data_IF_586962267761
#
_entry.id   IF_586962267761
#
_cell.length_a   1.000
_cell.length_b   1.000
_cell.length_c   1.000
_cell.angle_alpha   90.00
_cell.angle_beta   90.00
_cell.angle_gamma   90.00
#
_symmetry.space_group_name_H-M   'P 1'
#
loop_
_entity.id
_entity.type
_entity.pdbx_description
1 polymer ?
#
# COMPACT_ATOMS: atom_id res chain seq x y z
N UNK A 1 4.13 0.93 39.85
CA UNK A 1 4.81 1.40 38.61
C UNK A 1 6.12 0.24 38.89
N UNK A 2 6.40 -0.73 37.89
CA UNK A 2 8.01 -1.11 37.85
C UNK A 2 8.43 -0.38 36.76
N UNK A 3 9.95 0.12 36.88
CA UNK A 3 10.82 0.91 36.13
C UNK A 3 11.02 -0.19 35.45
N UNK A 4 11.07 -0.16 34.18
CA UNK A 4 11.68 -0.85 33.19
C UNK A 4 13.43 -0.42 33.23
N UNK A 5 13.76 -1.86 33.36
CA UNK A 5 15.14 -1.72 33.44
C UNK A 5 15.85 -1.87 31.86
N UNK A 6 16.63 -0.24 31.69
CA UNK A 6 16.86 -0.39 30.27
C UNK A 6 18.35 -0.75 30.68
N UNK A 7 18.66 -1.91 29.27
CA UNK A 7 19.78 -2.27 29.40
C UNK A 7 21.17 -1.22 29.31
N UNK A 8 21.84 -1.59 30.15
CA UNK A 8 23.42 -0.79 30.37
C UNK A 8 24.06 -0.69 28.81
N UNK A 9 24.39 0.25 28.26
CA UNK A 9 25.55 0.12 26.91
C UNK A 9 26.81 -1.08 26.94
N UNK A 10 26.53 -1.19 28.19
CA UNK A 10 27.63 -2.20 28.49
C UNK A 10 27.30 -3.95 27.75
N UNK A 11 25.75 -3.81 27.85
CA UNK A 11 25.23 -5.23 27.68
C UNK A 11 24.36 -4.96 26.39
N UNK A 12 24.64 -4.05 25.62
CA UNK A 12 24.03 -3.65 24.75
C UNK A 12 25.37 -4.41 23.31
N UNK A 13 26.53 -3.60 23.49
CA UNK A 13 27.81 -3.84 22.79
C UNK A 13 27.82 -5.34 22.87
N UNK A 14 27.77 -6.13 24.42
CA UNK A 14 27.99 -7.69 24.41
C UNK A 14 26.89 -8.64 23.28
N UNK A 15 25.80 -8.00 23.43
CA UNK A 15 24.72 -8.55 22.83
C UNK A 15 25.32 -8.33 21.05
N UNK A 16 25.36 -7.38 20.47
CA UNK A 16 25.93 -7.53 19.69
C UNK A 16 27.08 -7.98 18.93
N UNK A 17 27.65 -8.01 19.83
CA UNK A 17 29.30 -9.20 19.60
C UNK A 17 29.24 -10.57 19.36
N UNK A 18 27.98 -10.80 20.47
CA UNK A 18 27.46 -12.35 20.43
C UNK A 18 26.62 -12.23 19.24
N UNK A 19 25.98 -11.79 18.63
CA UNK A 19 25.38 -11.72 17.67
C UNK A 19 25.88 -11.88 16.48
N UNK A 20 26.82 -11.09 16.33
CA UNK A 20 27.87 -10.84 15.41
C UNK A 20 28.50 -12.68 14.97
N UNK A 21 28.93 -12.92 15.90
CA UNK A 21 29.88 -14.11 16.19
C UNK A 21 28.46 -15.21 16.00
N UNK A 22 27.14 -15.06 16.23
CA UNK A 22 26.48 -16.60 15.92
C UNK A 22 25.92 -16.27 14.22
N UNK A 23 26.02 -14.63 13.70
CA UNK A 23 25.51 -14.70 12.52
C UNK A 23 26.96 -15.69 11.29
N UNK A 24 28.15 -15.21 12.24
CA UNK A 24 28.99 -15.32 11.58
C UNK A 24 29.57 -17.27 10.88
N UNK A 25 29.21 -17.31 12.36
CA UNK A 25 29.12 -19.25 12.94
C UNK A 25 27.88 -19.97 12.35
N UNK A 26 27.08 -19.83 11.82
CA UNK A 26 25.46 -20.69 11.57
C UNK A 26 25.12 -20.11 10.56
N UNK A 27 24.16 -20.88 10.42
CA UNK A 27 23.04 -20.53 9.54
C UNK A 27 21.68 -20.29 10.07
N UNK A 28 21.24 -19.47 9.29
CA UNK A 28 19.49 -18.92 9.49
C UNK A 28 18.89 -19.92 9.92
N UNK A 29 18.94 -21.28 9.00
CA UNK A 29 18.19 -22.59 9.97
C UNK A 29 18.84 -22.78 11.54
N UNK A 30 19.43 -22.80 11.97
CA UNK A 30 20.53 -23.13 13.17
C UNK A 30 20.63 -22.03 13.91
N UNK A 31 20.63 -21.26 13.92
CA UNK A 31 20.06 -20.17 14.51
C UNK A 31 18.54 -20.07 14.59
N UNK A 32 17.57 -20.28 13.95
CA UNK A 32 16.23 -20.42 14.12
C UNK A 32 16.19 -22.00 15.14
N UNK A 33 16.82 -23.28 15.23
CA UNK A 33 16.80 -24.03 16.31
C UNK A 33 17.38 -23.39 17.75
N UNK A 34 18.50 -23.11 17.34
CA UNK A 34 19.24 -22.61 19.09
C UNK A 34 18.22 -21.59 19.69
N UNK A 35 17.70 -20.36 18.89
CA UNK A 35 16.20 -19.99 19.91
C UNK A 35 15.17 -20.53 19.59
N UNK A 36 15.05 -21.73 19.13
CA UNK A 36 13.52 -22.34 19.35
C UNK A 36 13.92 -23.28 20.90
N UNK A 37 15.32 -24.20 20.71
CA UNK A 37 15.65 -24.91 21.88
C UNK A 37 15.47 -23.59 23.09
N UNK A 38 16.44 -22.79 22.82
CA UNK A 38 16.76 -22.01 23.65
C UNK A 38 14.98 -21.21 25.00
N UNK A 39 14.03 -21.12 23.77
CA UNK A 39 12.41 -21.03 24.10
C UNK A 39 11.75 -22.28 25.10
N UNK A 40 12.25 -23.34 24.15
CA UNK A 40 11.80 -24.42 24.76
C UNK A 40 12.41 -25.18 26.41
N UNK A 41 13.52 -24.46 26.51
CA UNK A 41 13.81 -24.98 27.67
C UNK A 41 13.81 -23.86 29.10
N UNK A 42 13.21 -22.52 28.47
CA UNK A 42 13.29 -21.37 29.50
C UNK A 42 11.80 -21.90 30.32
N UNK A 43 12.06 -21.13 31.83
CA UNK A 43 11.25 -21.55 32.50
C UNK A 43 9.95 -20.04 32.24
N UNK A 44 9.03 -20.14 32.83
CA UNK A 44 7.84 -18.96 33.17
C UNK A 44 8.54 -17.26 33.20
N UNK A 45 9.50 -17.27 34.24
CA UNK A 45 10.06 -16.29 35.11
C UNK A 45 11.28 -15.44 33.82
N UNK A 46 12.27 -16.48 33.38
CA UNK A 46 12.69 -16.19 32.18
C UNK A 46 12.46 -15.69 31.20
N UNK A 47 11.21 -16.44 30.69
CA UNK A 47 10.26 -15.49 29.49
C UNK A 47 10.01 -14.47 29.68
N UNK A 48 9.26 -13.93 30.45
CA UNK A 48 8.70 -12.39 31.25
C UNK A 48 9.93 -11.74 31.12
N UNK A 49 10.73 -12.00 31.80
CA UNK A 49 12.41 -11.04 31.56
C UNK A 49 13.02 -11.24 30.65
N UNK A 50 12.15 -12.16 29.51
CA UNK A 50 12.84 -11.70 27.87
C UNK A 50 12.05 -10.88 27.03
N UNK A 51 10.41 -11.34 26.81
CA UNK A 51 9.83 -10.23 27.23
C UNK A 51 9.52 -8.68 27.62
N UNK A 52 9.78 -8.65 28.70
CA UNK A 52 10.39 -7.49 29.33
C UNK A 52 11.61 -6.26 28.52
N UNK A 53 12.39 -7.01 27.62
CA UNK A 53 13.51 -6.93 27.48
C UNK A 53 13.74 -6.44 26.07
N UNK A 54 12.26 -7.47 25.28
CA UNK A 54 11.99 -6.98 23.85
C UNK A 54 11.47 -5.69 23.12
N UNK A 55 10.99 -5.04 24.33
CA UNK A 55 9.57 -3.92 24.32
C UNK A 55 8.36 -4.47 24.22
N UNK A 56 7.75 -3.58 24.21
CA UNK A 56 6.14 -3.94 24.09
C UNK A 56 5.64 -4.46 23.03
N UNK A 57 6.38 -4.51 21.59
CA UNK A 57 5.37 -5.17 20.26
C UNK A 57 6.20 -6.50 20.41
N UNK A 58 7.76 -6.15 20.33
CA UNK A 58 8.42 -7.28 20.10
C UNK A 58 8.00 -8.63 21.08
N UNK A 59 7.80 -8.17 21.84
CA UNK A 59 7.30 -8.76 23.79
C UNK A 59 5.87 -9.60 23.78
N UNK A 60 4.78 -8.79 23.14
CA UNK A 60 3.11 -9.19 23.02
C UNK A 60 3.64 -10.16 21.83
N UNK A 61 4.27 -9.73 20.89
CA UNK A 61 4.16 -10.74 19.58
C UNK A 61 5.16 -12.40 20.03
N UNK A 62 6.32 -12.10 20.87
CA UNK A 62 6.65 -13.33 21.40
C UNK A 62 5.56 -14.05 22.11
N UNK A 63 5.04 -13.23 23.30
CA UNK A 63 3.98 -13.98 24.00
C UNK A 63 2.81 -14.55 23.04
N UNK A 64 2.41 -13.88 22.65
CA UNK A 64 0.87 -14.48 21.62
C UNK A 64 1.51 -15.80 21.36
N UNK A 65 2.86 -16.16 20.87
CA UNK A 65 3.34 -17.38 20.14
C UNK A 65 3.49 -18.43 21.09
N UNK A 66 3.93 -18.24 22.16
CA UNK A 66 4.61 -19.17 22.82
C UNK A 66 3.01 -19.58 23.70
N UNK A 67 1.82 -18.60 24.10
CA UNK A 67 0.64 -18.69 24.65
C UNK A 67 0.33 -20.40 23.56
N UNK A 68 0.35 -19.95 22.14
CA UNK A 68 -0.49 -20.76 20.94
C UNK A 68 0.64 -21.58 21.00
N UNK A 69 1.64 -22.03 21.37
CA UNK A 69 2.26 -23.50 21.33
C UNK A 69 2.05 -24.10 21.99
N UNK A 70 2.23 -23.74 23.43
CA UNK A 70 1.98 -24.38 24.80
C UNK A 70 0.36 -24.89 25.13
N UNK A 71 -0.50 -24.36 24.19
CA UNK A 71 -1.85 -24.90 24.58
C UNK A 71 -2.44 -25.87 24.10
N UNK A 72 -1.88 -26.60 23.11
CA UNK A 72 -2.11 -27.57 22.11
C UNK A 72 -3.19 -27.21 21.16
N UNK A 73 -4.25 -25.90 21.17
CA UNK A 73 -4.62 -25.54 20.53
C UNK A 73 -4.74 -26.15 19.11
N UNK A 74 -5.81 -27.19 18.59
CA UNK A 74 -5.75 -27.70 17.31
C UNK A 74 -6.21 -26.59 16.25
N UNK A 75 -4.74 -26.19 15.74
CA UNK A 75 -5.04 -24.60 14.72
C UNK A 75 -5.67 -24.61 13.76
N UNK A 76 -6.77 -23.76 14.83
CA UNK A 76 -6.96 -22.57 14.15
C UNK A 76 -5.70 -21.79 13.50
N UNK A 77 -5.58 -21.68 11.90
CA UNK A 77 -4.48 -21.29 11.74
C UNK A 77 -4.19 -19.79 12.71
N UNK A 78 -3.46 -19.38 13.39
CA UNK A 78 -3.10 -18.35 14.27
C UNK A 78 -2.97 -17.10 13.16
N UNK A 79 -3.41 -16.41 12.78
CA UNK A 79 -3.06 -15.50 11.83
C UNK A 79 -1.37 -14.84 12.48
N UNK A 80 -0.90 -15.10 11.98
CA UNK A 80 0.63 -15.26 11.40
C UNK A 80 0.87 -13.75 12.11
N UNK A 81 1.19 -13.65 13.65
CA UNK A 81 1.40 -12.29 14.36
C UNK A 81 2.85 -12.04 14.02
N UNK A 82 2.98 -11.88 12.73
CA UNK A 82 4.69 -10.79 12.33
C UNK A 82 4.86 -10.02 13.10
N UNK A 83 5.61 -9.65 13.64
CA UNK A 83 5.75 -8.48 14.21
C UNK A 83 5.96 -7.33 13.77
N UNK A 84 5.47 -5.88 14.46
CA UNK A 84 5.65 -4.84 13.75
C UNK A 84 7.26 -4.53 12.67
N UNK A 85 8.04 -4.81 13.46
CA UNK A 85 9.41 -4.78 12.53
C UNK A 85 9.18 -5.20 11.00
N UNK A 86 8.88 -6.39 11.15
CA UNK A 86 8.79 -7.83 10.27
C UNK A 86 7.33 -7.24 8.75
N UNK A 87 6.42 -6.64 9.58
CA UNK A 87 5.96 -5.99 8.95
C UNK A 87 6.36 -4.71 8.05
N UNK A 88 7.44 -3.91 8.45
CA UNK A 88 7.82 -2.78 7.82
C UNK A 88 8.81 -3.93 6.95
N UNK A 89 9.78 -4.68 7.33
CA UNK A 89 10.53 -5.02 6.30
C UNK A 89 9.66 -5.95 5.42
N UNK A 90 8.67 -6.33 5.21
CA UNK A 90 7.89 -6.85 4.41
C UNK A 90 7.02 -6.07 3.65
N UNK A 91 6.64 -4.80 3.85
CA UNK A 91 6.17 -4.13 3.32
C UNK A 91 7.38 -3.04 2.55
N UNK A 92 8.48 -2.87 3.13
CA UNK A 92 9.64 -1.51 2.40
C UNK A 92 10.38 -2.91 0.94
N UNK A 93 10.00 -4.10 1.27
CA UNK A 93 10.75 -5.26 0.20
C UNK A 93 9.70 -5.48 -0.97
N UNK A 94 7.88 -4.71 -0.73
CA UNK A 94 7.46 -5.23 -1.57
C UNK A 94 6.97 -3.41 -2.33
N UNK A 95 7.91 -2.47 -1.87
CA UNK A 95 7.99 -1.30 -2.23
C UNK A 95 9.27 -1.18 -3.34
N UNK A 96 10.30 -2.26 -2.85
CA UNK A 96 11.48 -2.12 -3.42
C UNK A 96 10.48 -2.72 -4.92
N UNK A 97 10.13 -3.64 -5.10
CA UNK A 97 9.57 -4.55 -6.28
C UNK A 97 8.80 -3.46 -6.75
N UNK A 98 7.85 -2.92 -6.06
CA UNK A 98 7.31 -1.88 -6.84
C UNK A 98 7.76 -0.88 -7.57
N UNK A 99 8.98 0.16 -6.72
CA UNK A 99 10.23 0.73 -7.73
C UNK A 99 10.94 0.12 -8.89
N UNK A 100 11.44 -1.47 -8.74
CA UNK A 100 12.29 -1.95 -9.65
C UNK A 100 10.98 -2.15 -11.07
N UNK A 101 9.87 -2.72 -10.94
CA UNK A 101 9.42 -2.29 -12.19
C UNK A 101 9.37 -1.37 -12.63
N UNK A 102 8.88 -0.26 -11.78
CA UNK A 102 8.84 1.05 -12.55
C UNK A 102 10.28 1.81 -13.43
N UNK A 103 10.94 1.28 -12.69
CA UNK A 103 12.38 1.23 -13.29
C UNK A 103 12.69 0.53 -14.50
N UNK A 104 12.21 -0.56 -14.28
CA UNK A 104 12.11 -1.42 -15.50
C UNK A 104 11.12 -0.74 -16.90
N UNK A 105 10.17 -0.24 -16.60
CA UNK A 105 9.71 0.30 -17.45
C UNK A 105 9.88 1.83 -18.17
N UNK A 106 11.06 2.45 -17.49
CA UNK A 106 11.93 3.90 -18.08
C UNK A 106 13.48 2.97 -18.76
N UNK A 107 13.53 2.06 -18.64
CA UNK A 107 14.44 1.25 -19.45
C UNK A 107 14.31 0.97 -20.60
N UNK A 108 15.18 1.19 -22.00
CA UNK A 108 14.83 0.45 -22.87
C UNK A 108 15.41 -0.87 -23.36
N UNK A 109 15.82 -1.16 -22.24
CA UNK A 109 16.32 -2.91 -21.93
C UNK A 109 15.51 -3.54 -20.92
N UNK A 110 14.04 -2.99 -20.53
CA UNK A 110 13.69 -3.27 -19.60
C UNK A 110 12.69 -4.20 -19.76
N UNK A 111 12.02 -5.15 -19.09
CA UNK A 111 11.29 -6.33 -19.48
C UNK A 111 9.56 -5.62 -20.28
N UNK A 112 9.44 -4.20 -19.87
CA UNK A 112 8.04 -3.54 -20.30
C UNK A 112 8.58 -3.02 -22.01
N UNK A 113 9.54 -2.94 -21.96
CA UNK A 113 9.59 -2.38 -23.64
C UNK A 113 9.87 -3.69 -24.60
N UNK A 114 8.34 -3.76 -25.77
CA UNK A 114 8.45 -4.25 -26.08
C UNK A 114 8.35 -4.06 -27.38
N UNK A 115 8.91 -4.92 -28.59
CA UNK A 115 8.98 -4.82 -29.83
C UNK A 115 8.75 -5.88 -30.48
N UNK A 116 7.44 -6.45 -31.43
CA UNK A 116 6.48 -7.35 -31.87
C UNK A 116 7.68 -8.04 -32.87
N UNK A 117 8.13 -6.83 -33.74
CA UNK A 117 9.10 -6.83 -35.07
C UNK A 117 9.83 -6.06 -35.04
N UNK A 118 11.45 -6.40 -35.35
CA UNK A 118 12.33 -5.92 -35.81
C UNK A 118 12.23 -4.27 -36.20
N UNK A 119 11.24 -4.39 -37.29
CA UNK A 119 10.67 -2.88 -38.24
C UNK A 119 9.73 -1.96 -37.46
N UNK A 120 9.27 -2.22 -36.65
CA UNK A 120 8.20 -1.65 -35.89
C UNK A 120 9.33 -0.77 -34.23
N UNK A 121 8.45 0.68 -34.02
CA UNK A 121 8.61 1.01 -33.22
C UNK A 121 8.85 0.22 -31.77
N UNK A 122 9.71 -0.02 -30.97
CA UNK A 122 9.80 -0.27 -29.44
C UNK A 122 8.18 0.89 -28.89
N UNK A 123 7.78 -0.12 -27.95
CA UNK A 123 6.79 0.89 -27.07
C UNK A 123 6.40 -0.24 -25.83
N UNK A 124 6.25 0.75 -24.94
CA UNK A 124 5.60 0.18 -23.38
C UNK A 124 4.87 -0.58 -23.52
N UNK A 125 5.02 -1.85 -22.51
CA UNK A 125 3.66 -2.90 -22.64
C UNK A 125 3.23 -2.23 -21.42
N UNK A 126 2.66 -1.16 -21.34
CA UNK A 126 1.63 -0.44 -19.88
C UNK A 126 0.80 -1.27 -18.90
N UNK A 127 0.24 -2.86 -20.29
CA UNK A 127 -0.81 -3.67 -19.27
C UNK A 127 -0.16 -4.43 -19.00
N UNK A 128 0.89 -5.36 -19.17
CA UNK A 128 2.01 -6.12 -18.67
C UNK A 128 2.35 -5.40 -17.01
N UNK A 129 2.75 -3.90 -16.99
CA UNK A 129 3.02 -3.16 -16.26
C UNK A 129 2.50 -3.02 -15.11
N UNK A 130 0.98 -2.60 -15.31
CA UNK A 130 0.19 -2.23 -14.71
C UNK A 130 -0.63 -3.93 -13.97
N UNK A 131 -0.28 -5.06 -14.41
CA UNK A 131 -1.11 -6.21 -14.00
C UNK A 131 0.11 -6.55 -12.85
N UNK A 132 1.67 -6.15 -12.95
CA UNK A 132 2.68 -6.31 -11.63
C UNK A 132 2.43 -5.47 -10.85
N UNK A 133 2.06 -4.42 -11.44
CA UNK A 133 2.35 -3.34 -10.33
C UNK A 133 0.93 -3.63 -9.14
N UNK A 134 -0.27 -3.74 -9.88
CA UNK A 134 -1.47 -4.79 -9.34
C UNK A 134 -0.93 -5.78 -8.41
N UNK A 135 -0.66 -6.96 -8.61
CA UNK A 135 -0.04 -8.12 -8.10
C UNK A 135 1.15 -7.89 -6.73
N UNK A 136 1.37 -6.28 -6.93
CA UNK A 136 2.49 -6.20 -5.82
C UNK A 136 1.66 -5.37 -4.53
N UNK A 137 0.20 -4.70 -5.47
CA UNK A 137 -0.30 -4.02 -4.21
C UNK A 137 -1.21 -4.80 -3.57
N UNK A 138 -1.93 -5.77 -4.35
CA UNK A 138 -2.56 -7.06 -3.43
C UNK A 138 -1.94 -7.33 -2.23
N UNK A 139 -0.26 -7.57 -2.39
CA UNK A 139 0.42 -8.24 -0.98
C UNK A 139 0.46 -7.01 -0.05
N UNK A 140 0.90 -5.70 -0.56
CA UNK A 140 1.01 -4.69 -0.28
C UNK A 140 -0.39 -3.90 0.70
N UNK A 141 -1.64 -4.25 0.03
CA UNK A 141 -2.70 -3.56 0.45
C UNK A 141 -3.09 -4.23 1.96
N UNK A 142 -3.04 -5.72 2.37
CA UNK A 142 -2.89 -6.05 4.09
C UNK A 142 -1.86 -5.81 5.01
N UNK A 143 -0.60 -5.32 4.07
CA UNK A 143 0.21 -4.83 5.35
C UNK A 143 0.06 -2.95 5.41
N UNK A 144 -0.34 -2.68 4.35
CA UNK A 144 -0.48 -0.90 4.54
C UNK A 144 -1.56 -0.88 5.31
N UNK A 145 -2.49 -1.57 5.96
CA UNK A 145 -4.14 -1.41 7.00
C UNK A 145 -2.84 -1.08 7.83
N UNK A 146 -2.38 -2.10 8.09
CA UNK A 146 -1.30 -2.54 9.69
C UNK A 146 -0.17 -1.60 9.82
N UNK A 147 0.33 -1.24 8.70
CA UNK A 147 1.46 -0.17 8.59
C UNK A 147 1.01 1.27 9.53
N UNK A 148 -0.22 1.86 8.86
CA UNK A 148 -1.06 3.02 9.41
C UNK A 148 -1.28 2.91 10.79
N UNK A 149 -2.17 1.53 10.97
CA UNK A 149 -2.54 1.42 12.24
C UNK A 149 -2.08 1.34 13.21
N UNK A 150 -0.72 0.98 13.03
CA UNK A 150 0.79 0.88 14.12
C UNK A 150 1.34 1.45 14.14
N UNK A 151 1.55 2.64 12.85
CA UNK A 151 2.07 3.95 12.71
C UNK A 151 3.55 3.97 12.11
N UNK A 152 3.94 2.67 11.60
CA UNK A 152 5.01 1.87 11.04
C UNK A 152 6.21 2.89 10.34
N UNK A 153 5.32 3.67 9.78
CA UNK A 153 6.16 4.49 8.47
C UNK A 153 5.24 5.97 9.01
N UNK A 154 5.41 6.41 9.96
CA UNK A 154 4.51 8.14 9.63
C UNK A 154 4.54 8.90 8.94
N UNK A 155 6.09 9.15 7.92
CA UNK A 155 5.96 9.93 7.14
C UNK A 155 5.56 9.34 5.49
N UNK A 156 5.34 8.25 5.73
CA UNK A 156 5.17 7.77 4.23
C UNK A 156 3.28 8.43 3.54
N UNK A 157 3.56 8.76 2.25
CA UNK A 157 2.31 9.28 1.88
C UNK A 157 1.92 8.60 0.81
N UNK A 158 1.21 8.13 0.58
CA UNK A 158 0.80 6.67 -0.31
C UNK A 158 -0.02 7.73 -1.66
N UNK A 159 -0.64 9.22 -1.64
CA UNK A 159 -0.63 9.96 -2.80
C UNK A 159 0.61 10.35 -3.68
N UNK A 160 1.89 10.57 -2.70
CA UNK A 160 2.83 11.08 -2.93
C UNK A 160 3.61 9.67 -4.34
N UNK A 161 3.50 8.42 -3.62
CA UNK A 161 4.16 7.31 -3.97
C UNK A 161 3.38 7.18 -5.65
N UNK A 162 2.37 7.35 -5.68
CA UNK A 162 1.60 7.23 -6.81
C UNK A 162 1.61 8.62 -7.96
N UNK A 163 1.95 9.85 -6.96
CA UNK A 163 2.24 10.93 -8.45
C UNK A 163 3.68 10.13 -9.00
N UNK A 164 5.16 9.74 -8.05
CA UNK A 164 6.03 10.04 -8.14
C UNK A 164 6.41 8.44 -9.77
N UNK A 165 5.45 7.33 -8.95
CA UNK A 165 5.60 6.48 -9.96
C UNK A 165 5.07 7.29 -11.17
N UNK A 166 3.71 7.64 -11.62
CA UNK A 166 3.57 7.91 -12.81
C UNK A 166 4.51 8.75 -13.62
N UNK A 167 4.99 10.09 -12.88
CA UNK A 167 5.84 11.20 -13.46
C UNK A 167 7.72 10.36 -13.75
N UNK A 168 8.00 9.11 -13.12
CA UNK A 168 8.74 8.07 -13.46
C UNK A 168 9.13 7.70 -14.38
N UNK A 169 7.53 6.57 -14.64
CA UNK A 169 6.81 5.94 -16.21
C UNK A 169 7.35 7.15 -16.93
N UNK A 170 7.05 7.83 -16.81
CA UNK A 170 6.56 9.27 -17.84
C UNK A 170 7.85 9.93 -18.49
N UNK A 171 9.17 9.94 -17.28
CA UNK A 171 9.89 11.04 -17.82
C UNK A 171 11.68 9.83 -18.12
N UNK A 172 11.50 8.79 -17.65
CA UNK A 172 12.19 8.04 -18.09
C UNK A 172 12.75 7.55 -19.98
N UNK A 173 11.51 7.34 -20.47
CA UNK A 173 11.23 7.17 -22.03
C UNK A 173 11.27 7.89 -23.00
N UNK A 174 12.20 7.62 -23.99
CA UNK A 174 12.32 9.04 -25.04
C UNK A 174 10.84 9.46 -26.04
N UNK A 175 10.60 10.49 -26.27
CA UNK A 175 9.00 11.21 -26.60
C UNK A 175 8.46 10.53 -27.31
N UNK A 176 8.97 9.62 -28.32
CA UNK A 176 8.15 8.43 -29.92
C UNK A 176 7.94 7.22 -28.73
N UNK A 177 8.06 6.89 -27.51
CA UNK A 177 8.09 5.82 -26.64
C UNK A 177 6.65 6.68 -25.64
N UNK A 178 5.97 7.10 -25.46
CA UNK A 178 4.81 8.27 -25.01
C UNK A 178 3.66 7.26 -24.30
N UNK A 179 4.20 6.71 -22.95
CA UNK A 179 2.96 5.72 -22.43
C UNK A 179 1.71 6.11 -21.96
N UNK A 180 1.53 7.44 -22.42
CA UNK A 180 0.26 7.88 -22.21
C UNK A 180 -0.51 8.12 -23.38
N UNK A 181 0.03 7.58 -24.98
CA UNK A 181 -0.79 7.68 -26.13
C UNK A 181 -1.98 6.30 -25.93
N UNK A 182 -2.74 6.41 -26.70
CA UNK A 182 -3.91 5.34 -27.03
C UNK A 182 -4.60 4.81 -25.62
N UNK A 183 -4.27 3.55 -24.96
CA UNK A 183 -5.48 3.28 -23.88
C UNK A 183 -4.67 3.70 -22.93
N UNK A 184 -3.24 3.81 -22.86
CA UNK A 184 -2.68 4.75 -21.85
C UNK A 184 -2.07 3.89 -20.42
N UNK A 185 -1.41 4.25 -19.55
CA UNK A 185 -1.21 3.25 -18.27
C UNK A 185 -2.15 4.10 -17.05
N UNK A 186 -2.89 2.89 -16.91
CA UNK A 186 -4.08 3.19 -15.16
C UNK A 186 -3.46 2.18 -14.13
N UNK A 187 -3.99 2.52 -13.05
CA UNK A 187 -3.82 1.54 -11.79
C UNK A 187 -4.48 0.48 -12.00
N UNK A 188 -4.45 -0.80 -11.89
CA UNK A 188 -5.42 -1.68 -11.71
C UNK A 188 -6.14 -1.76 -10.39
N UNK A 189 -7.23 -2.68 -10.11
CA UNK A 189 -7.83 -3.02 -9.07
C UNK A 189 -7.80 -2.81 -7.44
N UNK A 190 -6.38 -3.21 -7.38
CA UNK A 190 -5.78 -3.60 -6.14
C UNK A 190 -5.28 -2.38 -5.61
N UNK A 191 -4.26 -1.77 -6.68
CA UNK A 191 -3.38 -0.45 -6.69
C UNK A 191 -4.40 0.53 -6.39
N UNK A 192 -5.53 0.47 -6.64
CA UNK A 192 -6.76 1.95 -6.76
C UNK A 192 -7.67 1.43 -5.33
N UNK A 193 -7.48 0.37 -4.92
CA UNK A 193 -8.33 -0.08 -3.05
C UNK A 193 -7.02 0.08 -2.58
N UNK A 194 -5.93 0.27 -2.88
CA UNK A 194 -5.17 0.63 -1.66
C UNK A 194 -4.82 2.07 -1.19
N UNK A 195 -5.33 2.74 -2.02
CA UNK A 195 -5.11 4.07 -2.78
C UNK A 195 -6.38 4.54 -1.71
N UNK A 196 -7.30 4.22 -1.73
CA UNK A 196 -8.83 4.55 -1.51
C UNK A 196 -8.65 4.15 0.12
N UNK A 197 -8.27 3.30 0.51
CA UNK A 197 -8.14 2.01 1.77
C UNK A 197 -7.41 3.51 2.43
N UNK A 198 -6.32 3.36 2.27
CA UNK A 198 -4.80 4.23 2.96
C UNK A 198 -5.58 5.83 3.43
N UNK A 199 -5.84 6.49 2.07
CA UNK A 199 -6.77 7.96 2.77
C UNK A 199 -8.10 8.19 3.30
N UNK A 200 -9.18 7.19 3.02
CA UNK A 200 -9.84 7.15 3.66
C UNK A 200 -9.37 6.71 5.48
N UNK A 201 -8.42 5.60 5.54
CA UNK A 201 -8.25 5.57 7.07
C UNK A 201 -7.51 6.89 7.13
N UNK A 202 -6.22 7.52 6.51
CA UNK A 202 -5.90 8.55 7.15
C UNK A 202 -6.97 10.03 7.10
N UNK A 203 -8.07 9.66 6.35
CA UNK A 203 -9.07 10.99 6.64
C UNK A 203 -9.73 11.00 8.00
N UNK A 204 -10.14 9.66 8.53
CA UNK A 204 -10.90 9.34 9.71
C UNK A 204 -10.15 9.37 10.87
N UNK A 205 -8.68 8.96 10.86
CA UNK A 205 -7.94 9.76 11.75
C UNK A 205 -7.68 10.80 12.08
N UNK A 206 -7.74 12.08 11.24
CA UNK A 206 -8.19 12.87 11.11
C UNK A 206 -9.52 13.87 12.08
N UNK A 207 -10.31 12.78 11.83
CA UNK A 207 -11.66 13.20 12.22
C UNK A 207 -12.78 13.64 11.01
N UNK A 208 -11.96 13.86 9.43
CA UNK A 208 -12.56 13.71 8.51
C UNK A 208 -13.47 12.77 8.12
N UNK A 209 -14.62 13.58 7.11
CA UNK A 209 -15.59 12.12 6.73
C UNK A 209 -14.44 11.70 5.32
N UNK A 210 -14.74 10.15 5.10
CA UNK A 210 -14.51 9.81 3.66
C UNK A 210 -14.67 10.56 2.45
N UNK A 211 -15.89 11.42 2.32
CA UNK A 211 -16.03 12.06 1.39
C UNK A 211 -15.05 12.93 1.00
N UNK A 212 -14.23 13.95 2.25
CA UNK A 212 -12.77 14.18 1.82
C UNK A 212 -11.73 13.52 1.25
N UNK A 213 -11.80 12.47 1.55
CA UNK A 213 -10.27 11.55 0.68
C UNK A 213 -10.69 11.06 -0.44
N UNK A 214 -11.98 10.55 -0.97
CA UNK A 214 -12.38 10.92 -1.95
C UNK A 214 -12.41 12.00 -3.00
N UNK A 215 -12.86 13.28 -2.49
CA UNK A 215 -12.74 14.62 -3.14
C UNK A 215 -10.75 15.05 -3.54
N UNK A 216 -10.18 14.28 -1.94
CA UNK A 216 -8.76 14.82 -2.59
C UNK A 216 -8.21 13.69 -3.38
N UNK A 217 -8.46 12.11 -3.65
CA UNK A 217 -8.02 11.57 -4.51
C UNK A 217 -8.86 12.04 -5.69
N UNK A 218 -9.91 12.64 -5.67
CA UNK A 218 -10.34 12.74 -7.93
C UNK A 218 -9.25 14.81 -7.83
N UNK A 219 -8.67 15.10 -7.04
CA UNK A 219 -7.66 16.44 -6.99
C UNK A 219 -6.81 15.96 -7.75
N UNK A 220 -6.19 14.50 -7.03
CA UNK A 220 -4.89 14.09 -7.31
C UNK A 220 -4.84 13.88 -8.62
N UNK A 221 -6.01 13.11 -8.93
CA UNK A 221 -6.16 12.29 -10.53
C UNK A 221 -6.41 13.60 -11.42
N UNK A 222 -7.13 14.78 -11.09
CA UNK A 222 -7.19 16.05 -12.21
C UNK A 222 -6.15 17.02 -11.97
N UNK A 223 -5.38 16.67 -11.01
CA UNK A 223 -3.82 17.72 -10.79
C UNK A 223 -2.75 16.87 -11.37
N UNK A 224 -2.51 15.64 -11.10
CA UNK A 224 -1.53 14.37 -12.31
C UNK A 224 -2.15 13.94 -13.04
N UNK A 225 -2.22 14.88 -14.31
CA UNK A 225 -2.84 14.41 -15.68
C UNK A 225 -2.96 12.95 -15.81
N UNK A 226 -1.85 12.49 -15.87
CA UNK A 226 -1.32 11.29 -16.64
C UNK A 226 -1.73 9.78 -15.30
N UNK A 227 -2.40 10.70 -13.85
CA UNK A 227 -3.11 9.25 -13.06
C UNK A 227 -4.26 9.04 -13.71
N UNK A 228 -4.55 7.59 -13.51
CA UNK A 228 -5.48 6.89 -13.97
C UNK A 228 -6.23 5.65 -12.91
N UNK A 229 -6.72 5.46 -12.69
CA UNK A 229 -6.87 4.42 -11.03
C UNK A 229 -8.25 3.48 -11.99
N UNK A 230 -8.98 2.82 -11.07
CA UNK A 230 -9.44 1.60 -12.30
C UNK A 230 -10.91 2.11 -11.52
N UNK A 231 -12.09 2.51 -12.06
CA UNK A 231 -13.20 2.67 -11.82
C UNK A 231 -14.20 1.78 -11.03
N UNK A 232 -14.09 1.05 -11.55
CA UNK A 232 -14.71 -0.60 -11.10
C UNK A 232 -14.65 -0.47 -9.42
N UNK A 233 -13.30 -0.28 -9.31
CA UNK A 233 -12.53 -0.47 -7.98
C UNK A 233 -13.29 0.68 -6.80
N UNK A 234 -12.70 1.98 -7.78
CA UNK A 234 -13.12 3.21 -6.73
C UNK A 234 -15.20 2.86 -6.81
N UNK A 235 -15.93 2.23 -7.38
CA UNK A 235 -17.36 2.48 -7.12
C UNK A 235 -17.65 1.04 -6.36
N UNK A 236 -17.05 -0.25 -6.53
CA UNK A 236 -17.03 -1.31 -5.65
C UNK A 236 -16.62 -0.86 -4.11
N UNK A 237 -16.02 0.34 -3.85
CA UNK A 237 -14.97 0.64 -1.84
C UNK A 237 -16.38 1.79 -2.02
N UNK A 238 -17.07 2.40 -3.09
CA UNK A 238 -18.28 3.43 -2.34
C UNK A 238 -19.72 2.87 -1.74
N UNK A 239 -19.69 1.58 -2.84
CA UNK A 239 -20.76 0.90 -2.45
C UNK A 239 -20.40 0.55 -1.06
N UNK A 240 -19.27 -0.16 -0.67
CA UNK A 240 -18.64 -1.03 0.68
C UNK A 240 -19.27 -0.20 1.43
N UNK A 241 -19.13 1.01 1.52
CA UNK A 241 -19.12 2.21 2.40
C UNK A 241 -20.10 2.33 3.38
N UNK A 242 -20.17 2.75 4.91
CA UNK A 242 -21.17 2.35 5.96
C UNK A 242 -22.51 3.26 5.20
N UNK A 243 -23.81 3.06 5.10
CA UNK A 243 -24.68 3.90 4.36
C UNK A 243 -24.96 4.99 5.06
N UNK A 244 -24.53 5.82 5.86
CA UNK A 244 -24.33 7.44 6.18
C UNK A 244 -23.54 7.92 4.71
N UNK A 245 -22.04 7.23 4.90
CA UNK A 245 -21.17 7.85 4.08
C UNK A 245 -21.18 7.52 3.09
N UNK A 246 -22.03 6.96 2.16
CA UNK A 246 -22.47 6.64 0.87
C UNK A 246 -23.44 7.74 0.60
N UNK A 247 -24.43 7.65 1.16
CA UNK A 247 -25.09 8.37 1.27
C UNK A 247 -24.77 10.20 1.03
N UNK A 248 -24.44 10.57 1.95
CA UNK A 248 -23.45 11.89 1.89
C UNK A 248 -22.70 12.09 0.69
N UNK A 249 -21.66 10.77 0.46
CA UNK A 249 -20.46 11.03 -0.66
C UNK A 249 -21.91 10.72 -2.06
N UNK A 250 -23.18 10.10 -2.50
CA UNK A 250 -23.79 10.40 -3.78
C UNK A 250 -24.32 11.42 -3.36
N UNK A 251 -24.83 12.12 -2.26
CA UNK A 251 -25.17 13.48 -2.35
C UNK A 251 -24.51 14.41 -2.88
N UNK A 252 -22.98 14.54 -2.54
CA UNK A 252 -21.96 15.11 -2.71
C UNK A 252 -21.86 15.30 -4.57
N UNK A 253 -21.80 14.14 -4.40
CA UNK A 253 -21.37 13.90 -6.14
C UNK A 253 -22.62 14.25 -7.38
N UNK A 254 -23.92 14.23 -6.20
CA UNK A 254 -24.93 14.56 -7.24
C UNK A 254 -25.09 15.91 -7.18
N UNK A 255 -25.31 16.80 -5.87
CA UNK A 255 -24.96 18.56 -5.73
C UNK A 255 -23.97 19.19 -6.19
N UNK A 256 -22.40 18.51 -6.34
CA UNK A 256 -21.35 19.39 -6.85
C UNK A 256 -20.71 18.56 -7.88
N UNK A 257 -21.52 18.04 -8.52
CA UNK A 257 -20.82 17.64 -10.18
C UNK A 257 -20.34 19.00 -11.15
N UNK A 258 -20.87 19.87 -11.18
CA UNK A 258 -20.93 21.44 -11.40
C UNK A 258 -19.42 22.36 -11.06
N UNK A 259 -18.81 21.70 -9.91
CA UNK A 259 -17.77 22.28 -8.73
C UNK A 259 -16.27 21.63 -9.05
N UNK A 260 -15.35 22.62 -9.05
CA UNK A 260 -13.81 21.66 -8.86
C UNK A 260 -13.92 20.78 -7.51
N UNK A 261 -13.38 19.64 -7.56
CA UNK A 261 -12.53 19.37 -8.91
C UNK A 261 -13.30 18.11 -9.55
N UNK A 262 -14.85 18.24 -9.25
CA UNK A 262 -15.79 16.95 -9.78
C UNK A 262 -15.70 17.41 -11.32
N UNK A 263 -16.26 18.84 -11.52
CA UNK A 263 -16.12 19.24 -12.89
C UNK A 263 -14.95 18.79 -14.21
N UNK A 264 -14.11 19.38 -13.19
CA UNK A 264 -12.47 19.27 -13.72
C UNK A 264 -11.90 17.53 -14.78
N UNK A 265 -12.47 16.83 -13.20
CA UNK A 265 -12.36 15.50 -14.01
C UNK A 265 -13.61 14.69 -14.81
N UNK A 266 -14.93 15.21 -14.43
CA UNK A 266 -15.73 14.38 -15.69
C UNK A 266 -15.56 15.37 -16.97
N UNK A 267 -15.34 17.00 -16.88
CA UNK A 267 -15.31 17.59 -18.32
C UNK A 267 -14.22 16.70 -19.62
N UNK A 268 -12.74 15.85 -18.85
CA UNK A 268 -12.27 15.25 -19.33
C UNK A 268 -13.21 14.01 -20.61
N UNK A 269 -14.14 13.60 -20.44
CA UNK A 269 -15.52 13.16 -21.45
C UNK A 269 -14.92 11.58 -20.77
N UNK A 270 -13.71 11.28 -20.75
CA UNK A 270 -13.04 9.87 -20.72
C UNK A 270 -12.17 10.14 -19.70
N UNK A 271 -11.95 8.65 -18.98
CA UNK A 271 -11.48 8.95 -17.51
C UNK A 271 -12.28 8.05 -16.25
N UNK A 272 -11.41 7.69 -15.52
CA UNK A 272 -11.84 7.16 -14.30
C UNK A 272 -13.12 7.69 -13.86
N UNK A 273 -12.99 8.91 -13.13
CA UNK A 273 -14.21 9.85 -12.72
C UNK A 273 -15.41 9.87 -13.08
N UNK A 274 -15.25 9.75 -15.03
CA UNK A 274 -16.36 10.04 -15.92
C UNK A 274 -17.18 8.76 -15.40
N UNK A 275 -16.73 7.88 -15.12
CA UNK A 275 -17.31 6.34 -15.30
C UNK A 275 -18.11 6.14 -13.81
N UNK A 276 -17.59 6.82 -12.66
CA UNK A 276 -17.73 7.12 -11.55
C UNK A 276 -19.23 7.16 -11.37
N UNK A 277 -18.99 8.52 -11.91
CA UNK A 277 -20.04 9.49 -11.96
C UNK A 277 -21.62 8.84 -13.08
N UNK A 278 -20.92 8.48 -13.97
CA UNK A 278 -22.42 7.69 -14.72
C UNK A 278 -22.64 6.51 -13.89
N UNK A 279 -22.19 5.65 -13.38
CA UNK A 279 -22.61 4.61 -12.43
C UNK A 279 -23.09 4.78 -11.66
N UNK A 280 -22.42 5.40 -10.12
CA UNK A 280 -23.29 6.04 -9.30
C UNK A 280 -24.71 7.00 -9.20
N UNK A 281 -24.28 8.02 -10.37
CA UNK A 281 -25.70 8.78 -10.66
C UNK A 281 -26.08 8.75 -11.00
N UNK A 282 -26.17 8.04 -12.30
CA UNK A 282 -26.82 7.61 -13.09
C UNK A 282 -26.70 8.93 -14.59
N UNK A 283 -26.94 8.47 -15.97
CA UNK A 283 -26.23 9.12 -17.13
C UNK A 283 -26.43 11.23 -16.49
N UNK A 284 -25.17 11.79 -15.91
CA UNK A 284 -25.35 13.22 -15.73
C UNK A 284 -26.21 13.79 -17.13
N UNK A 285 -26.77 14.63 -16.54
CA UNK A 285 -27.69 15.65 -17.32
C UNK A 285 -26.73 16.30 -18.06
N UNK A 286 -26.31 16.26 -19.27
CA UNK A 286 -24.94 17.25 -20.17
C UNK A 286 -25.71 18.81 -19.72
N UNK A 287 -25.08 19.41 -18.63
CA UNK A 287 -25.41 21.15 -18.89
C UNK A 287 -25.23 21.72 -20.17
N UNK A 288 -26.78 21.89 -20.41
CA UNK A 288 -27.22 22.32 -21.85
C UNK A 288 -26.22 23.92 -21.82
N UNK A 289 -26.01 23.47 -22.76
CA UNK A 289 -24.97 24.84 -23.81
C UNK A 289 -26.25 25.58 -23.68
N UNK A 290 -25.57 27.30 -22.79
CA UNK A 290 -26.70 28.68 -23.03
C UNK A 290 -26.54 28.60 -24.51
N UNK A 291 -27.33 28.72 -25.20
CA UNK A 291 -27.82 29.39 -26.54
C UNK A 291 -27.55 30.78 -25.89
N UNK A 292 -26.11 31.27 -26.22
CA UNK A 292 -26.11 33.09 -26.12
C UNK A 292 -26.92 33.20 -27.39
#
# INVERSE_FOLDING_TARGET
MKKQAKPTKKSQKEQEKLLALLCDGLSEEELGAVMAGALLVMDGTAIEKLIDRLGAQTGSTLQSILVAFRDDQPAQKPEKRVGGKKTLQEWLRAWEEWDGCVSESSDEDGKYNCQDHHWEEPYLDTASLAEDIDKIADRLRPLAARVFAEALAPEFSMADAYVETVDEIGSGLPEYMDPWQGDGFSFGREATLMLLQWESAASRKKGEPVTEAIRRICELTVQTERLDLDAKAIVEFIRELPKAERDALTTELQTRQGADPWKSAVKKGWGTWSDVFKTLVGKAKQPKAGKK
#
